data_IF_178135438839
#
_entry.id   IF_178135438839
#
_cell.length_a   1.000
_cell.length_b   1.000
_cell.length_c   1.000
_cell.angle_alpha   90.00
_cell.angle_beta   90.00
_cell.angle_gamma   90.00
#
_symmetry.space_group_name_H-M   'P 1'
#
loop_
_entity.id
_entity.type
_entity.pdbx_description
1 polymer ?
#
# COMPACT_ATOMS: atom_id res chain seq x y z
N UNK A 1 1.94 2.85 23.97
CA UNK A 1 1.82 4.05 23.98
C UNK A 1 2.34 4.38 22.14
N UNK A 2 1.17 4.67 21.77
CA UNK A 2 1.13 4.22 20.22
C UNK A 2 1.41 6.05 19.58
N UNK A 3 2.94 5.99 19.41
CA UNK A 3 3.78 7.18 19.22
C UNK A 3 3.17 6.94 17.95
N UNK A 4 3.49 6.28 16.79
CA UNK A 4 3.68 6.35 15.31
C UNK A 4 2.21 6.79 15.10
N UNK A 5 1.60 6.03 15.23
CA UNK A 5 -0.06 5.89 15.10
C UNK A 5 -0.68 7.29 15.06
N UNK A 6 -0.07 7.92 16.56
CA UNK A 6 -0.28 9.67 16.92
C UNK A 6 0.32 10.48 15.76
N UNK A 7 1.27 9.83 15.61
CA UNK A 7 1.83 11.35 15.18
C UNK A 7 1.77 11.08 13.09
N UNK A 8 1.43 10.24 12.95
CA UNK A 8 0.85 10.02 11.24
C UNK A 8 -0.87 10.65 11.34
N UNK A 9 -1.77 10.25 12.56
CA UNK A 9 -2.87 10.60 12.62
C UNK A 9 -3.00 12.22 12.32
N UNK A 10 -1.44 12.78 13.11
CA UNK A 10 -1.43 14.52 13.00
C UNK A 10 -1.45 15.11 12.07
N UNK A 11 -0.59 14.33 11.26
CA UNK A 11 0.17 14.88 10.66
C UNK A 11 -0.30 14.49 8.63
N UNK A 12 -1.60 13.12 8.59
CA UNK A 12 -2.29 13.12 7.73
C UNK A 12 -2.62 14.16 6.58
N UNK A 13 -3.33 15.03 7.07
CA UNK A 13 -3.48 16.52 6.04
C UNK A 13 -2.41 16.76 5.22
N UNK A 14 -1.28 17.20 5.96
CA UNK A 14 -0.21 18.02 5.64
C UNK A 14 0.94 16.80 4.65
N UNK A 15 0.51 15.73 5.05
CA UNK A 15 1.31 14.78 4.63
C UNK A 15 0.56 14.20 2.91
N UNK A 16 -0.56 14.53 2.86
CA UNK A 16 -1.35 13.88 1.69
C UNK A 16 -1.36 14.99 0.89
N UNK A 17 -1.28 16.37 1.13
CA UNK A 17 -0.78 17.59 0.12
C UNK A 17 0.32 17.19 -0.33
N UNK A 18 1.47 17.11 0.48
CA UNK A 18 3.02 16.85 0.27
C UNK A 18 3.14 15.66 -1.10
N UNK A 19 2.63 14.27 -0.40
CA UNK A 19 2.61 13.20 -1.50
C UNK A 19 2.05 13.82 -2.94
N UNK A 20 0.60 14.90 -2.96
CA UNK A 20 -0.07 14.27 -3.85
C UNK A 20 0.97 15.48 -4.85
N UNK A 21 1.20 16.33 -4.32
CA UNK A 21 2.03 17.76 -5.40
C UNK A 21 3.49 16.38 -5.69
N UNK A 22 4.29 15.54 -5.03
CA UNK A 22 5.27 14.92 -5.49
C UNK A 22 4.80 13.96 -6.64
N UNK A 23 3.46 13.20 -6.79
CA UNK A 23 2.99 12.84 -7.71
C UNK A 23 2.67 13.58 -9.40
N UNK A 24 2.66 14.65 -8.45
CA UNK A 24 2.00 15.74 -9.91
C UNK A 24 3.56 15.75 -10.68
N UNK A 25 4.63 16.54 -10.10
CA UNK A 25 5.87 16.83 -9.90
C UNK A 25 6.31 15.40 -11.01
N UNK A 26 6.29 14.13 -10.58
CA UNK A 26 6.78 13.14 -11.49
C UNK A 26 6.94 12.84 -12.49
N UNK A 27 7.32 12.73 -13.75
CA UNK A 27 7.24 13.04 -14.99
C UNK A 27 7.47 11.46 -15.73
N UNK A 28 7.26 10.94 -14.69
CA UNK A 28 7.31 9.29 -14.88
C UNK A 28 6.49 8.22 -14.39
N UNK A 29 5.05 9.20 -14.34
CA UNK A 29 4.08 8.86 -14.34
C UNK A 29 2.78 9.72 -14.56
N UNK A 30 1.81 8.93 -15.32
CA UNK A 30 0.52 9.39 -15.87
C UNK A 30 -0.94 9.84 -15.01
N UNK A 31 -0.13 9.35 -13.47
CA UNK A 31 -1.29 8.97 -12.39
C UNK A 31 -2.33 10.41 -12.21
N UNK A 32 -1.36 11.75 -12.24
CA UNK A 32 -1.78 12.89 -12.07
C UNK A 32 -3.15 13.39 -13.15
N UNK A 33 -3.10 12.49 -14.31
CA UNK A 33 -4.08 12.56 -15.50
C UNK A 33 -5.28 11.61 -15.34
N UNK A 34 -5.27 10.71 -14.23
CA UNK A 34 -6.06 9.51 -14.53
C UNK A 34 -6.67 9.90 -13.22
N UNK A 35 -5.75 9.93 -11.83
CA UNK A 35 -6.56 10.12 -10.63
C UNK A 35 -6.65 11.29 -10.35
N UNK A 36 -8.02 11.93 -9.42
CA UNK A 36 -7.76 13.01 -8.67
C UNK A 36 -7.24 13.22 -7.66
N UNK A 37 -6.86 14.26 -7.30
CA UNK A 37 -6.06 14.20 -5.85
C UNK A 37 -6.94 13.98 -4.69
N UNK A 38 -8.10 13.41 -4.49
CA UNK A 38 -8.90 12.62 -3.89
C UNK A 38 -9.02 11.51 -3.45
N UNK A 39 -8.72 10.79 -5.01
CA UNK A 39 -8.60 9.14 -5.56
C UNK A 39 -7.18 9.07 -4.95
N UNK A 40 -6.13 9.79 -5.04
CA UNK A 40 -5.05 9.66 -4.84
C UNK A 40 -5.01 9.37 -3.22
N UNK A 41 -5.86 10.39 -2.27
CA UNK A 41 -5.28 10.38 -0.86
C UNK A 41 -6.29 9.42 -0.53
N UNK A 42 -7.33 8.93 -0.82
CA UNK A 42 -8.29 8.02 -0.49
C UNK A 42 -7.86 6.95 0.63
N UNK A 43 -6.68 5.80 0.20
CA UNK A 43 -6.14 5.10 0.69
C UNK A 43 -5.37 5.53 1.62
N UNK A 44 -4.83 6.55 1.88
CA UNK A 44 -3.45 7.20 2.78
C UNK A 44 -4.33 6.70 4.64
N UNK A 45 -5.86 6.99 4.64
CA UNK A 45 -5.90 6.22 6.54
C UNK A 45 -5.48 5.03 6.79
N UNK A 46 -5.83 4.05 5.81
CA UNK A 46 -5.64 2.82 5.88
C UNK A 46 -4.13 2.86 6.23
N UNK A 47 -3.46 3.10 5.21
CA UNK A 47 -2.36 3.07 5.18
C UNK A 47 -1.78 3.39 6.27
N UNK A 48 -1.70 4.69 6.74
CA UNK A 48 -1.04 5.45 8.24
C UNK A 48 -1.66 4.54 9.59
N UNK A 49 -3.17 4.09 9.27
CA UNK A 49 -3.61 2.86 10.33
C UNK A 49 -2.80 2.06 10.54
N UNK A 50 -2.26 1.00 9.27
CA UNK A 50 -1.93 -0.41 9.81
C UNK A 50 -0.44 0.06 9.93
N UNK A 51 0.76 1.09 9.22
CA UNK A 51 1.89 1.69 9.20
C UNK A 51 2.38 1.71 10.69
N UNK A 52 1.15 2.91 11.44
CA UNK A 52 1.72 3.34 12.63
C UNK A 52 1.71 1.76 13.57
N UNK A 53 0.51 1.09 13.68
CA UNK A 53 0.44 0.27 14.28
C UNK A 53 1.90 -0.98 14.15
N UNK A 54 2.15 -1.16 12.63
CA UNK A 54 3.44 -1.95 12.77
C UNK A 54 4.70 -1.26 13.15
N UNK A 55 5.19 -0.06 13.21
CA UNK A 55 5.93 0.59 14.04
C UNK A 55 5.79 0.96 15.40
N UNK A 56 4.54 0.95 16.07
CA UNK A 56 4.73 0.87 17.79
C UNK A 56 4.55 -0.13 18.25
N UNK A 57 4.25 -1.42 17.54
CA UNK A 57 4.69 -2.47 17.95
C UNK A 57 6.09 -3.48 17.46
N UNK A 58 6.48 -2.84 17.00
CA UNK A 58 8.02 -3.00 16.63
C UNK A 58 7.87 -4.43 15.75
N UNK A 59 7.00 -4.32 15.11
CA UNK A 59 6.62 -5.63 14.09
C UNK A 59 8.26 -6.18 13.33
N UNK A 60 8.03 -7.94 13.38
CA UNK A 60 9.14 -8.32 12.56
C UNK A 60 8.56 -8.51 11.03
N UNK A 61 9.52 -9.12 10.08
CA UNK A 61 9.40 -8.82 8.97
C UNK A 61 7.90 -9.98 8.40
N UNK A 62 7.99 -10.88 9.14
CA UNK A 62 6.53 -11.77 8.54
C UNK A 62 5.59 -10.94 8.88
N UNK A 63 5.32 -10.29 10.48
CA UNK A 63 4.17 -9.96 10.44
C UNK A 63 3.73 -8.76 9.81
N UNK A 64 4.97 -7.73 9.08
CA UNK A 64 4.65 -6.82 7.84
C UNK A 64 4.56 -7.72 6.73
N UNK A 65 4.39 -8.68 5.95
CA UNK A 65 4.08 -9.26 4.96
C UNK A 65 3.15 -10.01 5.32
N UNK A 66 2.24 -10.20 6.78
CA UNK A 66 1.29 -10.34 6.71
C UNK A 66 0.25 -9.17 7.01
N UNK A 67 0.63 -7.78 6.91
CA UNK A 67 -0.40 -6.60 6.72
C UNK A 67 -0.45 -6.26 5.36
N UNK A 68 0.36 -6.33 4.59
CA UNK A 68 0.17 -5.31 3.10
C UNK A 68 -1.16 -6.62 2.44
N UNK A 69 -1.31 -8.01 2.30
CA UNK A 69 -2.70 -8.07 2.09
C UNK A 69 -3.69 -7.64 2.87
N UNK A 70 -3.90 -7.33 4.05
CA UNK A 70 -5.27 -6.40 4.19
C UNK A 70 -5.43 -5.40 3.67
N UNK A 71 -4.38 -4.42 2.70
CA UNK A 71 -4.41 -3.21 2.16
C UNK A 71 -5.04 -3.88 0.41
N UNK A 72 -5.12 -4.92 0.10
CA UNK A 72 -6.00 -5.55 -1.44
C UNK A 72 -6.04 -4.71 -2.11
N UNK A 73 -7.10 -4.24 -1.36
CA UNK A 73 -8.14 -3.30 -1.35
C UNK A 73 -7.92 -2.03 -2.57
N UNK A 74 -6.85 -1.23 -2.17
CA UNK A 74 -5.63 -0.28 -3.17
C UNK A 74 -5.69 -0.99 -4.39
N UNK A 75 -5.07 -1.78 -4.48
CA UNK A 75 -4.49 -2.08 -5.81
C UNK A 75 -5.91 -2.61 -6.27
N UNK A 76 -6.94 -3.08 -5.42
CA UNK A 76 -8.30 -3.67 -6.28
C UNK A 76 -8.61 -2.21 -7.09
N UNK A 77 -9.03 -1.37 -6.05
CA UNK A 77 -9.34 0.00 -6.58
C UNK A 77 -8.99 0.64 -7.73
N UNK A 78 -7.17 0.55 -7.78
CA UNK A 78 -6.47 1.15 -8.84
C UNK A 78 -6.64 0.43 -10.44
N UNK A 79 -6.54 -0.90 -9.97
CA UNK A 79 -7.55 -1.66 -11.06
C UNK A 79 -8.53 -1.36 -11.85
N UNK A 80 -9.59 -1.24 -11.11
CA UNK A 80 -11.09 -0.57 -11.07
C UNK A 80 -11.07 0.57 -12.25
N UNK A 81 -10.14 1.89 -11.57
CA UNK A 81 -9.72 2.56 -12.02
C UNK A 81 -9.18 2.72 -13.40
N UNK A 82 -8.99 1.74 -14.06
CA UNK A 82 -7.55 1.74 -15.26
C UNK A 82 -6.53 2.09 -14.96
N UNK A 83 -6.17 2.10 -14.31
CA UNK A 83 -4.48 2.62 -13.33
C UNK A 83 -3.56 0.75 -13.58
N UNK A 84 -2.28 1.45 -14.95
CA UNK A 84 -1.80 0.57 -14.64
C UNK A 84 -0.33 -0.03 -13.95
N UNK A 85 -0.16 -1.24 -13.81
CA UNK A 85 0.66 -1.98 -12.65
C UNK A 85 1.73 -1.23 -12.42
N UNK A 86 2.44 -0.77 -13.84
CA UNK A 86 3.44 0.12 -13.71
C UNK A 86 3.38 1.65 -12.60
N UNK A 87 2.25 2.10 -13.19
CA UNK A 87 1.77 3.30 -12.48
C UNK A 87 1.26 3.51 -11.05
N UNK A 88 0.75 2.17 -10.60
CA UNK A 88 0.67 1.53 -9.21
C UNK A 88 2.24 1.43 -8.84
N UNK A 89 3.20 1.01 -9.18
CA UNK A 89 4.40 0.81 -8.54
C UNK A 89 5.24 1.91 -8.64
N UNK A 90 5.07 2.18 -9.52
CA UNK A 90 5.42 4.06 -9.36
C UNK A 90 4.96 4.93 -7.84
N UNK A 91 3.36 5.08 -7.99
CA UNK A 91 2.57 5.74 -7.10
C UNK A 91 2.88 5.25 -5.16
N UNK A 92 3.43 4.09 -5.18
CA UNK A 92 3.91 3.15 -3.89
C UNK A 92 5.45 3.47 -3.73
N UNK A 93 6.18 3.33 -4.83
CA UNK A 93 7.74 4.09 -4.48
C UNK A 93 7.60 5.80 -4.32
N UNK A 94 6.86 6.38 -4.61
CA UNK A 94 6.94 7.67 -3.83
C UNK A 94 6.27 7.72 -2.78
N UNK A 95 4.96 6.81 -2.20
CA UNK A 95 4.37 6.83 -1.32
C UNK A 95 5.76 6.68 -0.14
N UNK A 96 6.63 5.53 -0.51
CA UNK A 96 7.84 5.13 0.49
C UNK A 96 8.78 5.80 0.71
N UNK A 97 9.13 6.74 -0.86
CA UNK A 97 10.12 7.67 -0.33
C UNK A 97 9.85 8.62 0.96
N UNK A 98 8.13 9.37 0.38
CA UNK A 98 7.41 10.49 1.10
C UNK A 98 7.46 10.06 3.12
N UNK A 99 7.13 8.51 3.30
CA UNK A 99 7.25 8.50 4.01
C UNK A 99 8.38 7.62 4.74
N UNK A 100 9.57 7.57 4.55
CA UNK A 100 10.88 7.49 4.93
C UNK A 100 10.91 9.06 4.72
N UNK A 101 11.21 10.11 4.19
CA UNK A 101 11.45 11.64 4.71
C UNK A 101 10.31 12.22 5.84
N UNK A 102 9.38 11.36 5.03
CA UNK A 102 8.46 12.36 6.94
C UNK A 102 8.94 11.42 7.94
N UNK A 103 9.03 10.09 8.09
CA UNK A 103 9.80 9.76 9.47
C UNK A 103 10.91 10.78 10.03
N UNK A 104 11.81 10.78 9.00
CA UNK A 104 13.06 11.13 9.24
C UNK A 104 13.23 12.70 9.92
N UNK A 105 12.06 13.31 9.07
CA UNK A 105 11.86 14.63 10.02
C UNK A 105 11.12 14.91 11.08
N UNK A 106 10.53 14.08 11.34
CA UNK A 106 9.22 14.00 12.44
C UNK A 106 9.43 12.55 13.56
N UNK A 107 9.44 11.86 12.95
CA UNK A 107 9.91 10.63 13.60
C UNK A 107 10.94 10.95 15.23
N UNK A 108 11.86 11.99 14.83
CA UNK A 108 12.78 12.24 16.42
C UNK A 108 11.80 12.65 17.42
N UNK A 109 10.74 13.22 16.64
CA UNK A 109 10.27 14.20 18.21
C UNK A 109 9.15 12.84 19.25
N UNK A 110 9.30 11.80 18.40
CA UNK A 110 8.28 10.92 19.00
C UNK A 110 9.35 10.02 19.76
N UNK A 111 10.15 9.60 19.37
CA UNK A 111 11.11 8.80 19.75
C UNK A 111 12.26 9.18 20.93
N UNK A 112 12.03 10.47 21.21
CA UNK A 112 13.19 11.19 22.42
C UNK A 112 14.35 11.40 21.60
N UNK A 113 14.94 11.32 20.39
CA UNK A 113 16.21 10.92 19.72
C UNK A 113 16.70 9.79 19.73
N UNK A 114 15.96 8.59 19.80
CA UNK A 114 16.27 7.02 19.80
C UNK A 114 16.85 7.12 18.35
N UNK A 115 18.01 7.18 17.79
CA UNK A 115 18.32 6.77 16.29
C UNK A 115 18.06 5.32 15.88
N UNK A 116 18.31 4.65 17.03
CA UNK A 116 17.94 2.91 16.44
C UNK A 116 16.76 2.81 16.47
N UNK A 117 16.02 3.00 17.14
CA UNK A 117 14.83 3.22 17.09
C UNK A 117 14.62 3.80 15.68
N UNK A 118 14.58 4.86 15.22
CA UNK A 118 14.22 5.78 14.11
C UNK A 118 14.42 4.71 12.96
N UNK A 119 15.98 4.32 13.11
CA UNK A 119 16.57 3.34 11.57
C UNK A 119 15.76 2.28 11.52
N UNK A 120 14.95 1.78 12.47
CA UNK A 120 13.95 0.47 12.53
C UNK A 120 12.86 1.05 12.46
N UNK A 121 12.22 2.40 12.42
CA UNK A 121 11.40 2.37 12.10
C UNK A 121 11.10 2.70 10.61
N UNK A 122 12.24 3.33 9.83
CA UNK A 122 12.60 3.68 8.69
C UNK A 122 12.61 2.23 7.91
N UNK A 123 13.42 1.29 8.43
CA UNK A 123 13.34 -0.24 8.23
C UNK A 123 12.06 -0.84 7.49
N UNK A 124 11.25 -0.88 8.88
CA UNK A 124 10.12 -1.45 8.51
C UNK A 124 9.33 -0.73 7.31
N UNK A 125 9.18 0.51 7.44
CA UNK A 125 8.21 1.42 6.48
C UNK A 125 8.46 1.28 5.10
N UNK A 126 10.28 0.65 4.56
CA UNK A 126 10.49 0.33 3.27
C UNK A 126 10.10 -0.89 3.27
N UNK A 127 10.23 -1.76 4.11
CA UNK A 127 9.30 -3.53 3.84
C UNK A 127 8.02 -3.08 3.63
N UNK A 128 7.22 -2.39 4.56
CA UNK A 128 5.72 -2.55 4.13
C UNK A 128 5.55 -2.01 2.74
N UNK A 129 6.33 -1.16 2.36
CA UNK A 129 5.87 -0.60 0.88
C UNK A 129 6.09 -1.70 0.00
N UNK A 130 7.52 -2.63 0.04
CA UNK A 130 7.99 -3.67 -0.86
C UNK A 130 6.82 -4.49 -0.98
N UNK A 131 6.71 -4.80 0.53
CA UNK A 131 4.97 -6.09 0.39
C UNK A 131 4.31 -5.15 -0.35
N UNK A 132 3.93 -4.10 -0.17
CA UNK A 132 2.69 -3.30 -1.11
C UNK A 132 2.65 -3.75 -2.44
N UNK A 133 3.95 -3.27 -2.94
CA UNK A 133 3.81 -3.77 -4.34
C UNK A 133 4.29 -4.93 -4.86
N UNK A 134 4.54 -6.11 -3.85
CA UNK A 134 4.22 -7.35 -4.66
C UNK A 134 3.52 -7.40 -4.57
N UNK A 135 1.95 -6.78 -3.19
CA UNK A 135 0.53 -7.64 -3.36
C UNK A 135 -0.46 -6.86 -4.72
N UNK A 136 0.23 -5.51 -4.90
CA UNK A 136 -0.02 -5.08 -6.23
C UNK A 136 -0.06 -5.83 -7.74
N UNK A 137 1.33 -6.38 -7.73
CA UNK A 137 1.52 -7.46 -8.89
C UNK A 137 0.86 -8.78 -8.31
N UNK A 138 0.83 -9.33 -7.50
CA UNK A 138 -0.22 -10.53 -7.31
C UNK A 138 -1.92 -9.93 -7.79
N UNK A 139 -2.41 -9.03 -7.49
CA UNK A 139 -3.81 -8.46 -7.22
C UNK A 139 -3.69 -8.07 -9.18
N UNK A 140 -3.02 -8.03 -9.54
CA UNK A 140 -2.99 -7.35 -11.07
C UNK A 140 -2.71 -8.88 -12.14
N UNK A 141 -1.88 -9.96 -11.85
CA UNK A 141 -1.73 -11.08 -12.22
C UNK A 141 -2.77 -11.67 -11.99
N UNK A 142 -3.47 -11.93 -10.93
CA UNK A 142 -4.82 -12.44 -10.49
C UNK A 142 -5.55 -11.99 -11.56
N UNK A 143 -5.99 -10.61 -11.67
CA UNK A 143 -7.12 -9.87 -12.47
C UNK A 143 -6.72 -9.93 -13.94
N UNK A 144 -5.57 -10.31 -14.79
CA UNK A 144 -5.45 -10.19 -15.67
C UNK A 144 -5.46 -11.99 -16.23
N UNK A 145 -5.66 -12.92 -15.09
CA UNK A 145 -6.18 -14.57 -15.47
C UNK A 145 -7.59 -14.67 -16.32
N UNK A 146 -7.39 -15.41 -17.62
CA UNK A 146 -8.75 -15.34 -18.05
C UNK A 146 -9.12 -16.33 -17.12
N UNK A 147 -10.80 -16.26 -17.12
CA UNK A 147 -11.78 -16.90 -16.47
C UNK A 147 -11.37 -18.04 -17.34
N UNK A 148 -10.97 -19.24 -16.41
CA UNK A 148 -10.57 -20.68 -16.78
C UNK A 148 -12.36 -20.65 -16.55
N UNK A 149 -13.17 -21.46 -17.88
CA UNK A 149 -14.27 -22.02 -17.91
C UNK A 149 -14.44 -23.05 -17.26
N UNK A 150 -14.84 -23.49 -15.95
CA UNK A 150 -15.00 -24.70 -14.98
C UNK A 150 -15.97 -25.26 -15.95
N UNK A 151 -15.43 -26.66 -16.60
CA UNK A 151 -16.56 -27.45 -16.89
C UNK A 151 -17.78 -27.63 -16.13
N UNK A 152 -18.84 -27.08 -16.94
CA UNK A 152 -20.15 -27.42 -15.75
C UNK A 152 -20.07 -28.83 -15.29
N UNK A 153 -20.45 -28.61 -14.07
CA UNK A 153 -20.27 -29.72 -13.50
C UNK A 153 -21.84 -30.24 -13.18
N UNK A 154 -21.99 -30.90 -14.89
CA UNK A 154 -22.93 -31.88 -14.72
C UNK A 154 -22.81 -33.09 -13.78
N UNK A 155 -23.27 -32.88 -12.73
CA UNK A 155 -23.18 -34.28 -11.33
C UNK A 155 -24.89 -34.16 -10.88
N UNK A 156 -25.59 -35.36 -11.22
CA UNK A 156 -24.47 -36.84 -11.41
C UNK A 156 -24.86 -36.78 -13.16
N UNK A 157 -23.64 -37.88 -13.70
CA UNK A 157 -23.59 -37.84 -14.56
C UNK A 157 -24.80 -38.97 -15.32
N UNK A 158 -25.23 -38.73 -16.85
CA UNK A 158 -26.04 -39.10 -17.39
C UNK A 158 -25.80 -41.11 -17.40
N UNK A 159 -26.60 -41.44 -16.68
CA UNK A 159 -27.24 -42.72 -16.73
C UNK A 159 -26.77 -43.50 -18.16
N UNK A 160 -25.89 -44.51 -18.35
CA UNK A 160 -25.82 -45.35 -19.59
C UNK A 160 -27.40 -46.12 -19.14
N UNK A 161 -27.79 -45.81 -20.91
CA UNK A 161 -28.95 -46.90 -20.68
C UNK A 161 -28.45 -48.15 -21.27
N UNK A 162 -29.18 -49.32 -20.85
CA UNK A 162 -28.58 -50.66 -21.12
C UNK A 162 -29.15 -50.70 -22.34
#
# INVERSE_FOLDING_TARGET
MRRFSSLFRQHLDSFARAWVDEIYADRRTDLATILSARELVECLPEVFEELGYLLDERASADEIAMAAPRLRGFAQARFQQGVLIDEVARELMLLRDALCEFLWEEGPGVIEGDLRELRGALRRTRLFCDELIAQAILVYAASLRPVVPTRGSVWPPPKRRK
#
